data_IF_045367745416
#
_entry.id   IF_045367745416
#
_cell.length_a   1.000
_cell.length_b   1.000
_cell.length_c   1.000
_cell.angle_alpha   90.00
_cell.angle_beta   90.00
_cell.angle_gamma   90.00
#
_symmetry.space_group_name_H-M   'P 1'
#
loop_
_entity.id
_entity.type
_entity.pdbx_description
1 polymer ?
#
# COMPACT_ATOMS: atom_id res chain seq x y z
N UNK A 1 -10.98 1.80 -16.11
CA UNK A 1 -9.29 0.82 -15.85
C UNK A 1 -10.21 0.00 -15.17
N UNK A 2 -9.55 -1.02 -15.96
CA UNK A 2 -9.70 -3.12 -15.77
C UNK A 2 -8.84 -2.90 -14.55
N UNK A 3 -9.12 -4.08 -13.29
CA UNK A 3 -8.64 -4.12 -12.57
C UNK A 3 -6.36 -4.52 -12.52
N UNK A 4 -6.75 -4.73 -13.48
CA UNK A 4 -5.03 -5.10 -13.86
C UNK A 4 -4.62 -4.00 -14.47
N UNK A 5 -5.04 -3.11 -15.23
CA UNK A 5 -4.61 -1.53 -15.38
C UNK A 5 -4.22 -0.53 -14.45
N UNK A 6 -5.23 -1.18 -13.74
CA UNK A 6 -5.49 -0.34 -11.93
C UNK A 6 -4.03 -0.76 -11.25
N UNK A 7 -3.80 -2.11 -11.07
CA UNK A 7 -2.43 -2.74 -10.15
C UNK A 7 -1.09 -2.58 -11.23
N UNK A 8 -1.38 -2.47 -12.59
CA UNK A 8 0.30 -2.23 -13.35
C UNK A 8 0.10 -0.48 -12.93
N UNK A 9 -0.42 0.61 -12.76
CA UNK A 9 -0.57 1.51 -12.98
C UNK A 9 -0.24 2.09 -11.49
N UNK A 10 -0.66 1.36 -10.17
CA UNK A 10 -0.58 1.45 -9.14
C UNK A 10 1.27 0.97 -8.46
N UNK A 11 1.46 0.07 -9.29
CA UNK A 11 2.90 -0.47 -8.88
C UNK A 11 3.87 0.30 -8.96
N UNK A 12 3.60 0.80 -10.85
CA UNK A 12 4.54 2.06 -11.36
C UNK A 12 4.73 3.09 -10.81
N UNK A 13 3.56 3.80 -10.10
CA UNK A 13 3.27 4.88 -9.18
C UNK A 13 4.85 4.68 -7.94
N UNK A 14 4.08 3.46 -7.20
CA UNK A 14 4.73 3.06 -6.15
C UNK A 14 6.01 3.35 -5.98
N UNK A 15 6.52 2.01 -7.46
CA UNK A 15 8.46 2.35 -7.65
C UNK A 15 8.65 3.71 -7.76
N UNK A 16 8.08 4.75 -8.48
CA UNK A 16 8.43 6.29 -8.82
C UNK A 16 8.83 7.35 -7.47
N UNK A 17 7.55 6.54 -6.38
CA UNK A 17 7.75 7.43 -4.95
C UNK A 17 8.70 6.61 -4.15
N UNK A 18 9.12 5.86 -4.46
CA UNK A 18 9.57 5.12 -3.21
C UNK A 18 10.95 5.25 -2.72
N UNK A 19 11.41 6.09 -3.04
CA UNK A 19 12.33 7.14 -2.33
C UNK A 19 12.03 8.20 -1.50
N UNK A 20 11.08 8.75 -1.34
CA UNK A 20 9.64 9.32 -0.51
C UNK A 20 9.25 8.92 0.93
N UNK A 21 8.88 7.47 0.45
CA UNK A 21 8.02 6.73 1.14
C UNK A 21 8.67 6.08 2.29
N UNK A 22 8.26 5.68 3.50
CA UNK A 22 8.93 4.77 4.00
C UNK A 22 8.58 4.55 5.96
N UNK A 23 8.65 3.56 6.69
CA UNK A 23 7.60 3.71 7.73
C UNK A 23 8.46 4.23 8.80
N UNK A 24 9.80 5.39 8.39
CA UNK A 24 10.51 6.26 9.04
C UNK A 24 10.68 7.53 8.32
N UNK A 25 9.78 7.92 7.29
CA UNK A 25 9.47 8.98 6.19
C UNK A 25 7.94 9.46 6.04
N UNK A 26 7.55 8.95 5.31
CA UNK A 26 6.12 9.32 5.10
C UNK A 26 5.37 7.74 5.02
N UNK A 27 3.96 7.45 5.22
CA UNK A 27 3.86 6.42 5.20
C UNK A 27 2.04 6.90 4.85
N UNK A 28 1.97 6.60 3.35
CA UNK A 28 0.94 6.13 2.89
C UNK A 28 -0.25 5.45 3.22
N UNK A 29 -1.68 6.09 3.13
CA UNK A 29 -2.65 5.57 4.04
C UNK A 29 -3.79 5.62 2.87
N UNK A 30 -4.80 4.64 2.64
CA UNK A 30 -5.74 4.52 1.89
C UNK A 30 -6.96 6.01 2.05
N UNK A 31 -7.73 6.31 1.19
CA UNK A 31 -8.63 7.98 0.59
C UNK A 31 -9.57 7.46 -0.03
N UNK A 32 -10.19 8.08 -0.50
CA UNK A 32 -11.14 8.36 -2.15
C UNK A 32 -10.37 7.71 -2.94
N UNK A 33 -10.84 6.43 -3.39
CA UNK A 33 -10.31 6.42 -4.98
C UNK A 33 -9.10 4.80 -4.76
N UNK A 34 -8.93 4.61 -3.68
CA UNK A 34 -7.94 3.83 -3.18
C UNK A 34 -8.42 3.15 -2.47
N UNK A 35 -7.96 1.70 -1.95
CA UNK A 35 -8.84 0.51 -1.15
C UNK A 35 -7.44 -0.09 -0.72
N UNK A 36 -7.73 -1.59 0.36
CA UNK A 36 -6.70 -2.14 0.92
C UNK A 36 -5.75 -2.75 0.22
N UNK A 37 -6.66 -3.05 -1.44
CA UNK A 37 -5.67 -4.20 -2.10
C UNK A 37 -4.44 -2.63 -3.05
N UNK A 38 -5.28 -1.25 -3.26
CA UNK A 38 -4.18 -0.71 -3.41
C UNK A 38 -3.02 -0.87 -2.94
N UNK A 39 -3.29 -0.28 -1.25
CA UNK A 39 -2.05 -0.36 -0.14
C UNK A 39 -1.34 -1.52 -0.36
N UNK A 40 -1.75 -3.00 -0.25
CA UNK A 40 -1.38 -3.68 -0.29
C UNK A 40 -0.07 -3.98 -2.08
N UNK A 41 -0.55 -3.49 -2.93
CA UNK A 41 0.41 -3.60 -4.22
C UNK A 41 1.25 -2.27 -3.85
N UNK A 42 1.03 -1.31 -3.18
CA UNK A 42 2.42 -0.22 -2.72
C UNK A 42 3.32 -0.89 -1.66
N UNK A 43 2.80 -1.46 -1.15
CA UNK A 43 3.94 -2.65 0.03
C UNK A 43 4.45 -3.45 -0.84
N UNK A 44 4.31 -4.37 -1.76
CA UNK A 44 4.33 -5.55 -1.80
C UNK A 44 5.71 -5.00 -2.88
N UNK A 45 5.29 -3.90 -3.91
CA UNK A 45 6.12 -3.19 -4.92
C UNK A 45 7.44 -2.53 -3.98
N UNK A 46 7.09 -1.98 -3.05
CA UNK A 46 7.86 -1.09 -2.17
C UNK A 46 9.16 -2.29 -1.40
N UNK A 47 8.31 -3.07 -0.51
CA UNK A 47 9.17 -4.50 -0.38
C UNK A 47 10.55 -5.29 -1.80
N UNK A 48 9.45 -5.36 -2.68
CA UNK A 48 10.03 -6.15 -3.56
C UNK A 48 11.60 -5.10 -4.16
N UNK A 49 11.18 -3.88 -4.09
CA UNK A 49 12.62 -2.89 -4.12
C UNK A 49 13.50 -2.87 -2.83
N UNK A 50 13.13 -3.02 -1.71
CA UNK A 50 14.24 -3.71 -0.92
C UNK A 50 15.01 -4.58 -0.15
N UNK A 51 14.25 -5.52 -0.95
CA UNK A 51 14.41 -6.99 -0.83
C UNK A 51 14.00 -7.80 0.24
N UNK A 52 13.03 -7.05 0.98
CA UNK A 52 12.33 -7.66 2.18
C UNK A 52 11.21 -7.16 2.71
N UNK A 53 10.20 -7.86 3.30
CA UNK A 53 9.16 -7.55 3.44
C UNK A 53 9.14 -6.13 4.61
N UNK A 54 8.05 -5.20 4.25
CA UNK A 54 8.39 -3.69 4.70
C UNK A 54 6.66 -3.55 5.07
N UNK A 55 6.08 -4.14 6.01
CA UNK A 55 4.57 -3.85 6.61
C UNK A 55 4.35 -2.59 6.28
N UNK A 56 5.42 -1.89 7.31
CA UNK A 56 4.95 -0.64 7.95
C UNK A 56 5.23 0.77 6.84
N UNK A 57 5.30 0.32 6.11
CA UNK A 57 5.37 1.14 4.34
C UNK A 57 4.26 1.93 4.51
N UNK A 58 3.10 1.40 4.31
CA UNK A 58 1.40 1.84 3.91
C UNK A 58 0.57 1.34 5.65
N UNK A 59 -0.57 2.44 5.71
CA UNK A 59 -1.36 2.03 6.50
C UNK A 59 -2.70 1.34 5.41
N UNK A 60 -3.61 0.78 6.73
CA UNK A 60 -4.80 0.23 6.02
C UNK A 60 -4.75 -0.52 4.71
N UNK A 61 -3.64 -1.79 4.81
CA UNK A 61 -3.14 -3.14 4.14
C UNK A 61 -4.54 -4.04 4.61
N UNK A 62 -4.54 -4.87 4.20
CA UNK A 62 -5.45 -6.13 4.32
C UNK A 62 -4.95 -6.96 5.78
N UNK A 63 -5.60 -7.44 6.26
CA UNK A 63 -5.60 -7.79 7.71
C UNK A 63 -4.57 -8.96 7.66
N UNK A 64 -4.33 -9.81 6.03
CA UNK A 64 -3.91 -10.95 6.50
C UNK A 64 -2.15 -10.36 5.97
N UNK A 65 -1.96 -9.47 5.83
CA UNK A 65 -0.76 -8.72 4.88
C UNK A 65 -0.53 -7.72 5.88
N UNK A 66 -1.22 -7.33 7.43
CA UNK A 66 -0.05 -6.76 8.39
C UNK A 66 -1.23 -5.89 8.28
N UNK A 67 -2.50 -5.76 8.30
CA UNK A 67 -3.31 -4.54 8.41
C UNK A 67 -4.16 -4.60 9.74
N UNK A 68 -4.66 -3.56 10.47
CA UNK A 68 -4.86 -3.65 12.04
C UNK A 68 -6.64 -3.18 11.43
N UNK A 69 -7.56 -4.34 12.90
CA UNK A 69 -8.70 -4.70 12.33
C UNK A 69 -9.76 -3.10 12.43
N UNK A 70 -9.11 -2.99 13.38
CA UNK A 70 -9.85 -1.15 13.45
C UNK A 70 -9.78 -0.20 12.23
N UNK A 71 -8.95 -0.55 11.36
CA UNK A 71 -8.89 0.51 10.57
C UNK A 71 -10.70 0.23 9.74
N UNK A 72 -10.48 -1.16 9.60
CA UNK A 72 -12.23 -1.62 8.74
C UNK A 72 -13.40 -1.01 9.74
N UNK A 73 -13.15 -0.49 10.81
CA UNK A 73 -14.53 -0.22 11.96
C UNK A 73 -14.91 0.77 11.75
N UNK A 74 -13.96 1.95 11.36
CA UNK A 74 -14.14 3.41 10.74
C UNK A 74 -15.20 3.53 9.70
N UNK A 75 -15.58 2.24 9.16
CA UNK A 75 -16.93 2.58 7.55
C UNK A 75 -17.77 1.69 7.85
N UNK A 76 -18.35 1.11 8.95
CA UNK A 76 -20.02 1.04 9.77
C UNK A 76 -20.29 1.95 9.99
#
# INVERSE_FOLDING_TARGET
MSQNELERLTRRYASEISILIGPERDIPAPDVGTNPQVMAWIMDTYSMNKGYSVLGVVTGNPIEVGGSSRALETRM
#
